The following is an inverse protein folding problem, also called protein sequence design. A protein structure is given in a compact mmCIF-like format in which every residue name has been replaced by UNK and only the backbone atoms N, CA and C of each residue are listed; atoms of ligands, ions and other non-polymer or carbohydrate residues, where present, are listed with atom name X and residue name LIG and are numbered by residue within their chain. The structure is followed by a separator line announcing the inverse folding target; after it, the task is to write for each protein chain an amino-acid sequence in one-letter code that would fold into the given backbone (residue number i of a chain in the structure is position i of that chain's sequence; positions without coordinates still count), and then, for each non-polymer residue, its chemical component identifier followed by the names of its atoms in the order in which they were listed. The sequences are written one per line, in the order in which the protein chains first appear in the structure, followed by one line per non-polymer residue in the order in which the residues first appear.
data_IF_713309729725
#
_entry.id   IF_713309729725
#
_cell.length_a   1.000
_cell.length_b   1.000
_cell.length_c   1.000
_cell.angle_alpha   90.00
_cell.angle_beta   90.00
_cell.angle_gamma   90.00
#
_symmetry.space_group_name_H-M   'P 1'
#
loop_
_entity.id
_entity.type
_entity.pdbx_description
1 polymer ?
#
# COMPACT_ATOMS: atom_id res chain seq x y z
N UNK A 1 15.28 -31.27 62.64
CA UNK A 1 15.54 -31.81 61.18
C UNK A 1 14.39 -31.80 60.30
N UNK A 2 14.50 -30.56 59.13
CA UNK A 2 14.02 -30.42 58.15
C UNK A 2 14.56 -29.48 57.41
N UNK A 3 15.14 -29.73 56.24
CA UNK A 3 16.34 -28.85 55.35
C UNK A 3 15.36 -28.60 54.47
N UNK A 4 15.56 -27.00 54.21
CA UNK A 4 15.59 -26.18 52.63
C UNK A 4 15.09 -27.04 51.75
N UNK A 5 14.43 -26.69 50.91
CA UNK A 5 14.08 -26.91 49.21
C UNK A 5 13.77 -25.17 48.86
N UNK A 6 14.57 -23.92 48.76
CA UNK A 6 13.93 -22.69 47.94
C UNK A 6 14.02 -23.28 46.26
N UNK A 7 13.05 -23.20 46.08
CA UNK A 7 13.33 -23.21 44.28
C UNK A 7 13.31 -21.46 44.16
N UNK A 8 14.29 -20.98 43.55
CA UNK A 8 14.79 -20.29 42.75
C UNK A 8 13.81 -19.84 41.21
N UNK A 9 12.65 -19.59 41.20
CA UNK A 9 12.38 -18.84 39.73
C UNK A 9 13.23 -17.92 39.28
N UNK A 10 13.93 -17.86 38.05
CA UNK A 10 14.43 -17.27 37.49
C UNK A 10 13.74 -17.01 36.43
N UNK A 11 12.97 -15.59 36.72
CA UNK A 11 12.34 -15.09 35.79
C UNK A 11 13.47 -14.58 34.64
N UNK A 12 13.24 -15.34 33.94
CA UNK A 12 13.72 -14.91 31.95
C UNK A 12 13.10 -14.02 31.64
N UNK A 13 13.22 -12.64 31.83
CA UNK A 13 12.57 -11.36 31.29
C UNK A 13 12.87 -11.63 29.81
N UNK A 14 12.65 -12.39 28.59
CA UNK A 14 12.74 -11.94 27.56
C UNK A 14 12.06 -10.62 26.95
N UNK A 15 13.10 -9.86 27.16
CA UNK A 15 13.06 -8.69 26.49
C UNK A 15 12.57 -8.89 24.88
N UNK A 16 11.19 -9.20 24.78
CA UNK A 16 10.97 -9.11 23.42
C UNK A 16 11.29 -7.64 22.89
N UNK A 17 12.47 -7.74 22.27
CA UNK A 17 12.80 -6.33 21.04
C UNK A 17 12.07 -6.06 20.60
N UNK A 18 11.72 -5.03 20.80
CA UNK A 18 10.12 -4.27 20.25
C UNK A 18 10.42 -4.06 18.40
N UNK A 19 10.13 -4.72 17.33
CA UNK A 19 10.08 -4.71 16.24
C UNK A 19 9.88 -3.97 15.52
N UNK A 20 9.28 -2.53 16.42
CA UNK A 20 9.19 -1.49 15.49
C UNK A 20 9.77 -0.43 16.22
N UNK A 21 9.82 0.99 15.23
CA UNK A 21 10.34 2.32 16.14
C UNK A 21 9.61 3.30 15.99
N UNK A 22 8.92 3.62 16.84
CA UNK A 22 8.20 4.69 16.98
C UNK A 22 8.81 5.99 16.27
N UNK A 23 7.95 6.69 15.35
CA UNK A 23 8.49 7.47 14.25
C UNK A 23 7.49 8.68 14.90
N UNK A 24 7.84 10.01 14.67
CA UNK A 24 6.87 11.10 15.65
C UNK A 24 6.28 11.80 14.29
N UNK A 25 5.49 11.99 14.24
CA UNK A 25 4.25 12.83 12.99
C UNK A 25 5.39 14.15 12.56
N UNK A 26 4.74 14.78 11.34
CA UNK A 26 5.64 16.00 10.57
C UNK A 26 3.89 16.53 10.57
N UNK A 27 3.71 17.24 10.58
CA UNK A 27 2.90 18.45 10.25
C UNK A 27 3.21 19.68 9.24
N UNK A 28 2.59 19.32 7.98
CA UNK A 28 3.40 20.26 6.60
C UNK A 28 2.54 21.21 6.86
N UNK A 29 2.67 22.68 7.69
CA UNK A 29 1.80 23.59 7.81
C UNK A 29 2.20 24.38 6.74
N UNK A 30 3.54 24.46 5.66
CA UNK A 30 3.75 25.04 4.73
C UNK A 30 3.12 24.82 3.47
N UNK A 31 2.44 23.79 3.57
CA UNK A 31 1.96 23.13 2.43
C UNK A 31 0.02 24.11 2.11
N UNK A 32 -0.46 24.10 3.20
CA UNK A 32 -1.68 25.11 3.11
C UNK A 32 -2.07 26.32 2.21
N UNK A 33 -0.43 26.68 2.16
CA UNK A 33 -0.24 28.21 1.68
C UNK A 33 -0.39 27.55 -0.17
N UNK A 34 0.13 26.60 -0.10
CA UNK A 34 -0.28 25.75 -1.76
C UNK A 34 -1.33 24.95 -2.22
N UNK A 35 -1.94 25.13 -0.99
CA UNK A 35 -4.46 24.80 -1.62
C UNK A 35 -3.68 23.21 -1.10
N UNK A 36 -2.35 22.56 -0.56
CA UNK A 36 -2.02 21.23 0.16
C UNK A 36 -2.72 21.08 1.16
N UNK A 37 -3.99 20.44 0.94
CA UNK A 37 -4.86 20.21 2.57
C UNK A 37 -5.47 19.34 2.44
N UNK A 38 -5.68 18.43 3.77
CA UNK A 38 -6.30 17.07 3.89
C UNK A 38 -8.11 17.38 3.54
N UNK A 39 -8.55 15.75 3.52
CA UNK A 39 -10.39 16.73 3.71
C UNK A 39 -11.01 17.68 4.17
N UNK A 40 -10.78 17.98 5.27
CA UNK A 40 -11.04 18.52 6.45
C UNK A 40 -10.70 19.89 6.47
N UNK A 41 -9.65 20.25 5.52
CA UNK A 41 -8.84 21.30 5.36
C UNK A 41 -7.73 21.74 6.25
N UNK A 42 -7.29 20.68 6.61
CA UNK A 42 -5.95 20.37 7.95
C UNK A 42 -4.54 20.31 6.76
N UNK A 43 -3.46 20.98 7.62
CA UNK A 43 -2.23 20.66 6.43
C UNK A 43 -2.04 18.60 6.05
N UNK A 44 -0.95 18.50 5.50
CA UNK A 44 -0.65 17.06 5.38
C UNK A 44 0.25 16.82 6.28
N UNK A 45 0.23 15.55 6.29
CA UNK A 45 1.43 15.10 7.40
C UNK A 45 2.38 13.68 7.06
N UNK A 46 3.52 13.51 7.07
CA UNK A 46 4.33 12.65 7.55
C UNK A 46 5.05 12.26 8.52
N UNK A 47 5.71 11.05 8.67
CA UNK A 47 6.35 10.47 9.62
C UNK A 47 8.45 10.61 8.67
N UNK A 48 9.17 10.90 9.84
CA UNK A 48 10.37 10.61 8.53
C UNK A 48 11.40 10.26 10.07
N UNK A 49 12.07 9.15 9.68
CA UNK A 49 13.55 8.42 10.63
C UNK A 49 14.43 8.69 9.39
N UNK A 50 15.57 9.16 9.85
CA UNK A 50 16.69 9.36 9.22
C UNK A 50 17.57 8.74 9.00
N UNK A 51 17.83 8.42 7.62
CA UNK A 51 19.22 7.64 7.06
C UNK A 51 20.61 7.64 7.82
N UNK A 52 21.35 6.73 7.60
CA UNK A 52 22.12 6.37 8.46
C UNK A 52 23.64 5.90 7.41
N UNK A 53 24.85 6.16 7.99
CA UNK A 53 26.01 5.93 7.31
C UNK A 53 25.98 5.40 5.88
N UNK A 54 26.56 4.55 4.96
CA UNK A 54 26.28 4.39 3.57
C UNK A 54 24.49 4.49 3.17
N UNK A 55 23.65 4.92 4.22
CA UNK A 55 22.27 4.82 3.64
C UNK A 55 21.65 6.58 3.33
N UNK A 56 22.49 7.57 3.84
CA UNK A 56 21.91 8.85 4.16
C UNK A 56 21.59 9.29 2.87
N UNK A 57 22.20 9.05 1.65
CA UNK A 57 21.47 9.81 0.53
C UNK A 57 20.51 8.58 -0.21
N UNK A 58 19.99 7.25 0.57
CA UNK A 58 18.97 7.02 0.08
C UNK A 58 17.74 7.34 0.91
N UNK A 59 16.41 6.57 -0.28
CA UNK A 59 15.26 7.19 0.29
C UNK A 59 14.02 6.02 -0.14
N UNK A 60 13.54 5.67 0.56
CA UNK A 60 12.05 4.71 0.84
C UNK A 60 11.14 5.79 0.99
N UNK A 61 9.83 6.14 0.57
CA UNK A 61 9.07 6.99 0.64
C UNK A 61 7.49 5.76 0.33
N UNK A 62 6.84 6.20 1.33
CA UNK A 62 6.02 5.15 1.55
C UNK A 62 4.41 5.63 1.30
N UNK A 63 3.69 5.23 0.61
CA UNK A 63 2.16 6.19 0.35
C UNK A 63 1.47 5.25 1.84
N UNK A 64 0.58 5.66 3.06
CA UNK A 64 -0.29 5.11 3.46
C UNK A 64 -1.68 4.69 2.35
N UNK A 65 -2.21 4.01 2.86
CA UNK A 65 -3.28 2.78 2.34
C UNK A 65 -4.48 3.58 3.45
N UNK A 66 -5.78 3.04 2.75
CA UNK A 66 -7.16 2.88 3.50
C UNK A 66 -8.37 3.28 2.90
N UNK A 67 -8.25 2.46 1.28
CA UNK A 67 -9.73 3.08 0.44
C UNK A 67 -9.85 4.22 0.44
N UNK A 68 -11.10 4.32 -0.10
CA UNK A 68 -11.39 6.06 -0.88
C UNK A 68 -12.91 6.12 -0.62
N UNK A 69 -12.81 7.56 -0.88
CA UNK A 69 -14.49 7.82 -0.69
C UNK A 69 -15.12 8.06 -1.88
N UNK A 70 -16.27 7.63 -2.51
CA UNK A 70 -16.62 7.99 -3.76
C UNK A 70 -18.16 8.62 -3.91
N UNK A 71 -18.09 9.75 -2.90
CA UNK A 71 -19.20 10.39 -2.49
C UNK A 71 -19.19 11.27 -1.48
N UNK A 72 -20.09 12.37 -1.66
CA UNK A 72 -19.79 13.27 -0.54
C UNK A 72 -20.26 13.07 0.85
N UNK A 73 -21.08 12.24 0.77
CA UNK A 73 -21.47 11.57 2.26
C UNK A 73 -20.56 11.12 3.03
N UNK A 74 -19.53 10.30 1.59
CA UNK A 74 -19.11 8.93 2.49
C UNK A 74 -17.37 9.87 2.91
N UNK A 75 -17.42 10.92 2.31
CA UNK A 75 -16.52 11.83 2.14
C UNK A 75 -16.40 13.08 3.34
N UNK A 76 -17.20 13.22 4.05
CA UNK A 76 -17.45 13.81 4.95
C UNK A 76 -17.72 13.21 6.30
N UNK A 77 -18.24 11.66 6.44
CA UNK A 77 -17.57 10.96 7.06
C UNK A 77 -16.28 10.62 7.10
N UNK A 78 -15.65 10.34 6.12
CA UNK A 78 -14.22 10.63 6.35
C UNK A 78 -13.42 11.35 7.01
N UNK A 79 -13.77 12.84 6.58
CA UNK A 79 -12.95 14.14 7.38
C UNK A 79 -12.96 13.77 8.77
N UNK A 80 -14.25 13.47 9.88
CA UNK A 80 -14.01 13.02 11.19
C UNK A 80 -12.96 12.37 11.07
N UNK A 81 -11.88 11.34 10.50
CA UNK A 81 -11.06 10.82 11.17
C UNK A 81 -9.66 10.80 10.84
N UNK A 82 -9.02 9.89 11.05
CA UNK A 82 -7.17 10.07 10.58
C UNK A 82 -6.82 10.04 8.83
N UNK A 83 -8.00 9.14 8.34
CA UNK A 83 -8.16 9.20 6.74
C UNK A 83 -8.66 10.91 6.41
N UNK A 84 -9.24 11.25 6.77
CA UNK A 84 -9.77 12.36 6.44
C UNK A 84 -9.27 13.73 7.08
N UNK A 85 -8.18 13.86 8.40
CA UNK A 85 -8.10 14.94 8.98
C UNK A 85 -6.26 14.79 9.45
N UNK A 86 -5.45 15.68 9.52
CA UNK A 86 -4.31 15.30 10.57
C UNK A 86 -4.68 15.67 11.59
N UNK A 87 -5.42 16.00 12.27
CA UNK A 87 -5.83 16.97 13.87
C UNK A 87 -6.63 15.26 14.29
N UNK A 88 -6.73 13.93 13.49
CA UNK A 88 -6.94 13.08 14.41
C UNK A 88 -5.64 11.72 13.44
N UNK A 89 -4.92 12.06 13.50
CA UNK A 89 -3.93 11.28 13.35
C UNK A 89 -3.25 10.83 14.23
N UNK A 90 -2.65 9.63 14.52
CA UNK A 90 -1.50 9.38 15.69
C UNK A 90 0.02 10.21 15.28
N UNK A 91 0.52 10.80 16.71
CA UNK A 91 1.21 11.66 16.40
C UNK A 91 2.25 10.81 16.81
N UNK A 92 2.47 9.59 16.57
CA UNK A 92 3.37 8.57 16.51
C UNK A 92 3.15 7.11 15.98
N UNK A 93 4.10 7.01 15.11
CA UNK A 93 3.47 5.37 14.05
C UNK A 93 5.10 4.35 14.12
N UNK A 94 4.37 3.33 14.28
CA UNK A 94 5.66 2.27 14.13
C UNK A 94 5.98 1.65 12.87
N UNK A 95 7.08 2.14 12.95
CA UNK A 95 7.84 1.57 11.58
C UNK A 95 8.43 0.12 12.29
N UNK A 96 7.95 -1.06 10.76
CA UNK A 96 8.10 -2.24 10.91
C UNK A 96 8.12 -3.01 9.28
N UNK A 97 8.53 -3.74 9.11
CA UNK A 97 8.77 -4.92 7.57
C UNK A 97 9.88 -4.06 7.34
N UNK A 98 9.59 -3.29 5.83
CA UNK A 98 10.27 -2.76 5.17
C UNK A 98 10.55 -1.10 5.86
N UNK A 99 10.13 -0.97 6.72
CA UNK A 99 10.43 0.37 7.14
C UNK A 99 10.79 0.04 8.39
N UNK A 100 11.18 -0.75 9.15
CA UNK A 100 11.88 -1.29 10.61
C UNK A 100 13.56 -0.26 10.19
N UNK A 101 14.19 0.21 10.89
CA UNK A 101 15.60 0.42 11.67
C UNK A 101 16.69 -0.73 11.74
N UNK A 102 16.25 -1.68 12.02
CA UNK A 102 17.00 -3.06 12.69
C UNK A 102 17.06 -3.72 11.13
N UNK A 103 18.33 -4.07 11.15
CA UNK A 103 18.98 -4.90 9.85
C UNK A 103 18.66 -6.50 9.95
N UNK A 104 18.64 -6.72 11.45
CA UNK A 104 17.78 -8.18 11.46
C UNK A 104 16.19 -8.36 10.65
N UNK A 105 15.44 -6.96 10.61
CA UNK A 105 13.85 -6.84 9.99
C UNK A 105 13.92 -6.46 8.82
N UNK A 106 14.79 -5.78 8.18
CA UNK A 106 15.28 -5.09 7.41
C UNK A 106 16.15 -4.52 6.37
N UNK A 107 16.82 -5.96 6.29
CA UNK A 107 18.25 -5.71 5.62
C UNK A 107 18.84 -5.23 5.34
N UNK A 108 18.37 -4.82 3.40
CA UNK A 108 18.31 -3.92 2.90
C UNK A 108 18.09 -2.44 2.80
N UNK A 109 17.28 -1.92 3.87
CA UNK A 109 16.86 -0.12 3.91
C UNK A 109 16.79 -0.17 4.92
N UNK A 110 17.27 -0.63 6.27
CA UNK A 110 17.31 -0.24 7.65
C UNK A 110 18.18 1.16 7.75
N UNK A 111 18.94 1.58 7.00
CA UNK A 111 19.81 2.62 6.94
C UNK A 111 19.57 3.50 5.94
N UNK A 112 18.37 3.27 5.33
CA UNK A 112 18.12 4.62 4.63
C UNK A 112 17.04 5.51 5.09
N UNK A 113 17.05 6.55 4.54
CA UNK A 113 15.78 7.38 5.15
C UNK A 113 14.89 6.95 4.59
N UNK A 114 13.47 6.73 5.29
CA UNK A 114 12.37 6.38 5.78
C UNK A 114 11.21 6.82 6.09
N UNK A 115 10.43 7.54 4.85
CA UNK A 115 9.41 8.50 4.97
C UNK A 115 8.01 7.48 5.20
N UNK A 116 7.08 7.44 6.44
CA UNK A 116 5.37 7.10 5.71
C UNK A 116 5.00 8.66 5.75
N UNK A 117 4.36 8.66 4.11
CA UNK A 117 3.47 9.71 4.07
C UNK A 117 1.92 9.87 4.55
N UNK A 118 1.32 10.67 5.28
CA UNK A 118 -0.13 10.21 5.62
C UNK A 118 -0.97 10.05 5.01
N UNK A 119 -1.87 9.62 4.47
CA UNK A 119 -3.40 9.59 3.81
C UNK A 119 -4.20 10.50 4.39
N UNK A 120 -4.16 11.15 3.73
CA UNK A 120 -6.18 11.76 3.99
C UNK A 120 -6.90 12.72 2.84
N UNK A 121 -6.65 12.10 1.94
CA UNK A 121 -7.42 13.10 0.86
C UNK A 121 -8.24 11.79 0.07
N UNK A 122 -8.42 10.22 0.52
CA UNK A 122 -8.96 9.74 -0.40
C UNK A 122 -8.98 9.54 -1.35
N UNK A 123 -8.92 9.56 -2.54
CA UNK A 123 -8.50 9.68 -3.81
C UNK A 123 -7.39 9.39 -4.30
N UNK A 124 -6.58 8.40 -3.92
CA UNK A 124 -4.64 7.79 -3.58
C UNK A 124 -4.10 9.04 -4.40
N UNK A 125 -4.42 10.04 -3.18
CA UNK A 125 -3.13 11.14 -4.14
C UNK A 125 -3.40 11.58 -5.61
N UNK A 126 -4.28 11.88 -6.08
CA UNK A 126 -4.95 11.99 -7.43
C UNK A 126 -5.90 13.06 -7.28
N UNK A 127 -7.06 12.97 -6.57
CA UNK A 127 -7.50 14.38 -6.46
C UNK A 127 -7.06 15.89 -6.58
N UNK A 128 -7.39 16.44 -7.06
CA UNK A 128 -7.53 18.34 -7.27
C UNK A 128 -8.79 19.26 -7.63
N UNK A 129 -9.05 19.79 -6.94
CA UNK A 129 -10.68 19.86 -7.46
C UNK A 129 -10.50 21.66 -6.88
N UNK A 130 -10.20 22.60 -7.55
CA UNK A 130 -9.94 24.01 -7.15
C UNK A 130 -11.02 24.40 -6.03
N UNK A 131 -12.33 24.30 -6.51
CA UNK A 131 -13.31 24.72 -5.49
C UNK A 131 -13.25 23.62 -4.23
N UNK A 132 -13.49 24.54 -2.96
CA UNK A 132 -14.20 23.82 -1.91
C UNK A 132 -15.94 23.31 -1.85
N UNK A 133 -15.87 22.35 -1.47
CA UNK A 133 -17.43 21.71 -1.75
C UNK A 133 -18.26 22.70 -0.77
N UNK A 134 -19.50 23.60 -1.29
CA UNK A 134 -20.00 24.68 -0.74
C UNK A 134 -21.12 24.15 0.27
N UNK A 135 -21.56 22.96 0.26
CA UNK A 135 -22.56 22.60 1.15
C UNK A 135 -21.51 21.53 2.23
N UNK A 136 -20.89 20.90 2.15
CA UNK A 136 -19.42 20.37 3.21
C UNK A 136 -18.42 21.14 3.53
N UNK A 137 -17.60 21.89 2.97
CA UNK A 137 -16.46 22.49 3.35
C UNK A 137 -15.16 21.37 3.05
N UNK A 138 -15.50 20.38 1.74
CA UNK A 138 -14.63 19.43 1.62
C UNK A 138 -13.64 19.87 0.79
N UNK A 139 -12.13 19.03 0.76
CA UNK A 139 -11.21 19.48 0.29
C UNK A 139 -10.53 18.56 -0.81
N UNK A 140 -10.44 18.32 -1.65
CA UNK A 140 -10.37 16.88 -2.88
C UNK A 140 -9.07 17.49 -3.13
N UNK A 141 -7.87 17.43 -2.48
CA UNK A 141 -6.45 17.84 -2.77
C UNK A 141 -5.17 16.70 -3.01
N UNK A 142 -5.40 15.37 -2.90
CA UNK A 142 -4.64 14.22 -3.08
C UNK A 142 -3.11 14.83 -3.46
N UNK A 143 -3.28 15.24 -4.74
CA UNK A 143 -1.98 15.41 -5.90
C UNK A 143 -1.70 17.12 -5.45
N UNK A 144 -1.94 17.66 -4.99
CA UNK A 144 -1.52 18.75 -4.17
C UNK A 144 -0.50 18.38 -2.99
N UNK A 145 -1.24 17.42 -2.03
CA UNK A 145 -0.80 17.34 -0.85
C UNK A 145 0.77 15.96 -1.28
N UNK A 146 0.18 15.08 -2.18
CA UNK A 146 1.50 14.46 -3.01
C UNK A 146 2.82 15.24 -3.33
N UNK A 147 2.15 16.73 -4.12
CA UNK A 147 3.72 17.26 -4.93
C UNK A 147 4.05 18.17 -3.56
N UNK A 148 3.50 19.22 -2.42
CA UNK A 148 4.10 19.35 -1.28
C UNK A 148 4.80 18.62 -0.75
N UNK A 149 4.22 17.16 -0.28
CA UNK A 149 5.22 16.72 0.87
C UNK A 149 6.71 16.16 -0.58
N UNK A 150 6.74 15.54 -1.60
CA UNK A 150 7.98 15.53 -2.26
C UNK A 150 8.99 16.84 -2.65
N UNK A 151 8.06 18.19 -2.70
CA UNK A 151 8.39 19.04 -2.30
C UNK A 151 9.91 19.52 -1.30
N UNK A 152 8.82 19.35 0.09
CA UNK A 152 9.52 19.43 1.16
C UNK A 152 10.76 17.95 1.67
N UNK A 153 10.64 16.74 0.83
CA UNK A 153 11.45 15.74 1.23
C UNK A 153 12.76 16.12 0.34
N UNK A 154 12.61 16.80 -1.05
CA UNK A 154 13.41 17.26 -2.17
C UNK A 154 14.53 18.33 -1.26
N UNK A 155 13.96 19.17 -0.26
CA UNK A 155 14.27 20.24 0.14
C UNK A 155 15.01 19.89 1.86
N UNK A 156 14.98 18.54 1.91
CA UNK A 156 15.39 17.77 3.10
C UNK A 156 16.26 16.75 2.61
N UNK A 157 17.22 16.59 1.66
CA UNK A 157 18.30 16.17 0.65
C UNK A 157 17.42 14.59 -0.20
N UNK A 158 16.53 14.86 -0.03
CA UNK A 158 15.74 14.07 -1.27
C UNK A 158 16.62 14.49 -3.14
N UNK A 159 16.90 15.59 -2.51
CA UNK A 159 17.55 16.17 -4.19
C UNK A 159 18.68 15.42 -4.60
N UNK A 160 19.47 15.04 -3.61
CA UNK A 160 20.83 14.23 -4.06
C UNK A 160 20.50 12.83 -3.76
N UNK A 161 19.79 12.54 -3.92
CA UNK A 161 19.61 10.90 -3.26
C UNK A 161 20.25 10.14 -4.74
N UNK A 162 21.47 9.19 -4.13
CA UNK A 162 21.74 8.16 -4.72
C UNK A 162 20.66 7.02 -5.72
N UNK A 163 19.98 6.11 -4.41
CA UNK A 163 18.75 5.65 -5.08
C UNK A 163 17.36 6.23 -4.10
N UNK A 164 16.20 5.67 -5.10
CA UNK A 164 15.31 6.41 -4.13
C UNK A 164 14.16 5.53 -4.28
N UNK A 165 12.86 4.85 -3.61
CA UNK A 165 11.95 3.91 -3.75
C UNK A 165 10.85 4.82 -2.95
N UNK A 166 10.05 4.94 -4.23
CA UNK A 166 8.28 5.15 -4.40
C UNK A 166 7.37 3.72 -3.82
N UNK A 167 6.96 3.51 -2.24
CA UNK A 167 5.82 2.70 -1.85
C UNK A 167 5.03 2.67 -1.45
N UNK A 168 4.06 2.00 -1.27
CA UNK A 168 2.87 2.24 -0.49
C UNK A 168 2.11 0.69 -0.45
N UNK A 169 1.03 0.58 0.22
CA UNK A 169 0.22 -0.30 0.65
C UNK A 169 -1.53 0.20 -0.44
N UNK A 170 -1.96 -0.81 -0.91
CA UNK A 170 -3.48 -0.52 -0.90
C UNK A 170 -3.82 0.63 -1.56
N UNK A 171 -4.65 1.67 -1.61
CA UNK A 171 -5.21 3.32 -1.62
C UNK A 171 -3.29 3.63 -2.08
N UNK A 172 -2.52 3.60 -1.04
CA UNK A 172 -1.04 3.72 -1.30
C UNK A 172 -0.13 3.15 -2.49
N UNK A 173 -0.55 2.36 -2.25
CA UNK A 173 -0.23 1.07 -3.77
C UNK A 173 -0.48 1.63 -4.91
N UNK A 174 -2.02 1.84 -5.03
CA UNK A 174 -2.24 1.94 -6.52
C UNK A 174 -1.89 3.34 -6.53
N UNK A 175 -1.68 4.73 -5.50
CA UNK A 175 -1.21 5.82 -6.04
C UNK A 175 0.65 5.51 -6.34
N UNK A 176 1.18 4.65 -5.94
CA UNK A 176 2.50 4.17 -6.29
C UNK A 176 2.57 4.06 -7.66
N UNK A 177 1.55 2.98 -8.11
CA UNK A 177 1.62 2.88 -9.93
C UNK A 177 1.19 4.43 -10.30
N UNK A 178 -0.01 5.02 -9.98
CA UNK A 178 -0.33 6.10 -10.56
C UNK A 178 0.49 7.42 -10.72
N UNK A 179 1.59 7.44 -9.76
CA UNK A 179 2.85 8.71 -9.53
C UNK A 179 4.08 8.34 -9.92
N UNK A 180 4.34 6.62 -10.16
CA UNK A 180 5.80 6.20 -10.36
C UNK A 180 6.82 7.19 -11.16
N UNK A 181 5.89 7.45 -12.17
CA UNK A 181 6.57 8.35 -13.37
C UNK A 181 7.45 9.48 -13.03
N UNK A 182 6.02 10.50 -12.39
CA UNK A 182 6.45 11.47 -11.71
C UNK A 182 6.89 11.08 -11.15
N UNK A 183 7.20 10.45 -9.74
CA UNK A 183 8.24 10.70 -8.73
C UNK A 183 9.46 10.03 -9.36
N UNK A 184 9.48 9.62 -10.79
CA UNK A 184 10.89 9.26 -11.30
C UNK A 184 11.42 10.47 -11.63
N UNK A 185 10.69 11.30 -12.10
CA UNK A 185 11.24 12.76 -13.12
C UNK A 185 11.54 13.74 -12.01
N UNK A 186 10.96 13.63 -10.32
CA UNK A 186 11.42 14.60 -9.53
C UNK A 186 13.01 14.55 -9.23
N UNK A 187 13.67 13.56 -9.41
CA UNK A 187 14.85 13.04 -8.66
C UNK A 187 16.18 13.19 -9.81
N UNK A 188 17.41 13.08 -9.29
CA UNK A 188 18.24 13.37 -10.57
C UNK A 188 18.75 12.20 -11.30
N UNK A 189 18.86 12.56 -12.25
CA UNK A 189 18.85 11.88 -14.05
C UNK A 189 20.04 10.89 -13.64
N UNK A 190 21.04 10.87 -12.51
CA UNK A 190 21.64 9.90 -12.21
C UNK A 190 21.37 8.62 -10.98
N UNK A 191 20.17 9.20 -10.39
CA UNK A 191 19.64 8.64 -9.39
C UNK A 191 18.82 7.19 -9.69
N UNK A 192 19.12 6.16 -8.87
CA UNK A 192 18.62 4.90 -9.39
C UNK A 192 17.18 5.13 -8.20
N UNK A 193 16.19 5.04 -9.11
CA UNK A 193 14.32 5.51 -8.80
C UNK A 193 13.62 3.93 -9.47
N UNK A 194 12.68 3.84 -8.52
CA UNK A 194 12.25 2.65 -8.71
C UNK A 194 10.54 2.43 -7.24
N UNK A 195 10.37 2.01 -7.80
CA UNK A 195 8.90 1.78 -7.19
C UNK A 195 8.18 0.48 -6.99
N UNK A 196 7.77 0.32 -5.86
CA UNK A 196 6.65 -0.87 -5.81
C UNK A 196 5.16 -0.65 -5.15
N UNK A 197 4.65 -1.19 -5.88
CA UNK A 197 3.19 -1.52 -5.21
C UNK A 197 2.89 -2.54 -4.45
N UNK A 198 2.48 -2.57 -2.94
CA UNK A 198 2.07 -3.75 -2.53
C UNK A 198 0.35 -3.48 -2.30
N UNK A 199 -0.28 -4.71 -2.51
CA UNK A 199 -1.58 -4.84 -2.55
C UNK A 199 -2.38 -3.58 -3.32
N UNK A 200 -1.69 -2.69 -4.18
CA UNK A 200 -2.03 -1.90 -5.17
C UNK A 200 -2.89 -2.03 -6.19
N UNK A 201 -2.66 -3.53 -6.90
CA UNK A 201 -3.03 -3.74 -8.43
C UNK A 201 -4.77 -4.51 -7.86
N UNK A 202 -5.09 -3.48 -7.84
CA UNK A 202 -6.91 -3.59 -8.05
C UNK A 202 -7.41 -4.32 -9.55
N UNK A 203 -8.34 -4.69 -9.64
CA UNK A 203 -8.24 -5.57 -11.15
C UNK A 203 -9.60 -4.91 -11.45
N UNK A 204 -10.26 -4.83 -12.64
CA UNK A 204 -11.81 -4.79 -13.00
C UNK A 204 -12.33 -6.53 -13.11
N UNK A 205 -13.54 -6.14 -12.63
CA UNK A 205 -14.30 -7.13 -12.26
C UNK A 205 -15.65 -6.98 -11.88
N UNK A 206 -16.41 -7.99 -12.49
CA UNK A 206 -17.96 -8.04 -12.13
C UNK A 206 -17.74 -9.09 -10.57
N UNK A 207 -18.60 -8.48 -9.29
CA UNK A 207 -18.78 -8.74 -8.14
C UNK A 207 -19.49 -9.98 -8.34
N UNK A 208 -20.13 -10.74 -7.05
CA UNK A 208 -20.56 -12.18 -7.13
C UNK A 208 -22.62 -11.82 -7.53
N UNK A 209 -22.54 -11.06 -8.20
CA UNK A 209 -23.75 -10.25 -8.44
C UNK A 209 -23.70 -10.01 -10.09
N UNK A 210 -22.39 -10.19 -10.48
CA UNK A 210 -22.30 -9.92 -11.85
C UNK A 210 -22.94 -9.04 -12.35
N UNK A 211 -22.10 -7.26 -11.42
CA UNK A 211 -22.31 -5.92 -11.79
C UNK A 211 -20.67 -5.90 -11.89
N UNK A 212 -20.74 -4.37 -12.75
CA UNK A 212 -19.09 -4.00 -12.76
C UNK A 212 -19.04 -3.09 -10.92
N UNK A 213 -19.62 -3.49 -10.45
CA UNK A 213 -19.28 -2.58 -9.05
C UNK A 213 -17.79 -1.67 -8.74
N UNK A 214 -17.23 -1.97 -9.15
CA UNK A 214 -15.79 -1.45 -9.17
C UNK A 214 -15.39 -0.50 -10.06
N UNK A 215 -16.08 -0.82 -11.48
CA UNK A 215 -16.04 0.26 -12.00
C UNK A 215 -16.59 1.49 -12.29
N UNK A 216 -17.81 1.67 -11.53
CA UNK A 216 -18.83 2.40 -11.26
C UNK A 216 -18.10 3.06 -9.97
N UNK A 217 -17.88 2.86 -8.59
CA UNK A 217 -16.66 2.82 -7.56
C UNK A 217 -15.46 3.53 -8.14
N UNK A 218 -14.86 3.35 -8.73
CA UNK A 218 -13.53 3.88 -8.92
C UNK A 218 -14.30 5.42 -9.87
N UNK A 219 -15.00 5.04 -11.09
CA UNK A 219 -15.90 6.07 -12.18
C UNK A 219 -15.74 7.51 -10.92
N UNK A 220 -17.03 6.89 -9.62
CA UNK A 220 -17.44 8.42 -8.87
C UNK A 220 -15.73 8.57 -7.93
N UNK A 221 -15.45 7.80 -8.05
CA UNK A 221 -13.87 8.36 -7.11
C UNK A 221 -13.40 9.33 -7.77
N UNK A 222 -12.66 9.24 -9.15
CA UNK A 222 -12.02 9.87 -10.57
C UNK A 222 -12.89 11.08 -10.53
N UNK A 223 -14.30 10.76 -10.66
CA UNK A 223 -15.31 12.52 -10.50
C UNK A 223 -15.15 13.17 -9.91
N UNK A 224 -15.10 12.64 -8.27
CA UNK A 224 -15.50 13.48 -7.15
C UNK A 224 -13.98 13.81 -7.19
N UNK A 225 -12.94 13.16 -7.11
CA UNK A 225 -11.90 14.04 -6.80
C UNK A 225 -11.30 14.79 -7.85
N UNK A 226 -11.97 15.39 -8.91
CA UNK A 226 -11.27 15.89 -10.08
C UNK A 226 -10.07 15.32 -10.70
N UNK A 227 -9.70 13.94 -10.29
CA UNK A 227 -8.42 13.06 -10.54
C UNK A 227 -7.69 13.16 -12.20
N UNK A 228 -9.04 13.26 -13.26
CA UNK A 228 -8.65 12.95 -14.05
C UNK A 228 -7.06 13.58 -14.87
N UNK A 229 -6.97 14.90 -14.60
CA UNK A 229 -5.79 15.78 -14.80
C UNK A 229 -4.31 15.16 -14.05
N UNK A 230 -4.49 14.06 -13.47
CA UNK A 230 -3.44 13.58 -12.35
C UNK A 230 -3.21 12.63 -12.82
N UNK A 231 -4.14 11.62 -13.80
CA UNK A 231 -3.93 10.57 -14.33
C UNK A 231 -3.21 10.24 -15.48
N UNK A 232 -2.36 9.03 -15.88
CA UNK A 232 -1.62 9.30 -17.46
C UNK A 232 -1.94 9.95 -18.26
N UNK A 233 -2.22 10.67 -19.49
CA UNK A 233 -2.70 10.90 -20.32
C UNK A 233 -3.03 10.03 -21.36
N UNK A 234 -1.68 8.89 -21.62
CA UNK A 234 -2.14 7.87 -22.13
C UNK A 234 -2.41 7.02 -22.25
N UNK A 235 -3.33 7.01 -21.19
CA UNK A 235 -4.60 6.11 -20.95
C UNK A 235 -5.81 7.16 -21.00
N UNK A 236 -6.07 8.18 -19.91
CA UNK A 236 -7.21 9.33 -20.42
C UNK A 236 -7.03 9.76 -21.65
N UNK A 237 -6.57 9.62 -22.48
CA UNK A 237 -6.75 10.15 -23.98
C UNK A 237 -7.42 9.37 -25.29
N UNK A 238 -7.39 7.58 -24.49
CA UNK A 238 -7.82 6.75 -25.11
C UNK A 238 -9.23 6.29 -24.17
N UNK A 239 -9.17 6.50 -22.95
CA UNK A 239 -10.08 5.30 -22.17
C UNK A 239 -10.85 6.77 -21.50
N UNK A 240 -12.05 5.99 -20.59
CA UNK A 240 -12.83 7.10 -19.38
C UNK A 240 -11.69 7.56 -18.40
N UNK A 241 -11.80 8.23 -17.58
CA UNK A 241 -10.86 8.59 -16.62
C UNK A 241 -10.99 7.57 -15.57
N UNK A 242 -12.09 7.02 -15.39
CA UNK A 242 -12.26 5.80 -14.08
C UNK A 242 -11.55 4.68 -14.92
N UNK A 243 -11.64 4.29 -15.94
CA UNK A 243 -10.42 3.40 -16.24
C UNK A 243 -9.13 3.32 -15.91
N UNK A 244 -8.76 4.72 -15.81
CA UNK A 244 -7.33 5.07 -15.71
C UNK A 244 -7.08 4.98 -14.44
N UNK A 245 -8.02 4.81 -13.54
CA UNK A 245 -7.79 4.24 -12.37
C UNK A 245 -7.30 3.07 -12.02
N UNK A 246 -7.60 1.97 -12.86
CA UNK A 246 -7.75 0.72 -12.97
C UNK A 246 -5.61 0.47 -12.93
N UNK A 247 -5.15 -0.40 -12.40
CA UNK A 247 -3.48 -0.50 -12.50
C UNK A 247 -3.70 -1.44 -13.97
N UNK A 248 -4.26 -1.98 -14.53
CA UNK A 248 -4.43 -2.74 -15.70
C UNK A 248 -4.11 -1.69 -16.75
N UNK A 249 -4.45 -0.61 -16.85
CA UNK A 249 -5.04 0.41 -17.82
C UNK A 249 -3.85 0.88 -18.11
N UNK A 250 -2.60 1.02 -16.88
CA UNK A 250 -1.98 2.02 -17.04
C UNK A 250 -0.37 1.65 -16.64
N UNK A 251 -0.32 0.58 -16.06
CA UNK A 251 0.78 -0.04 -15.68
C UNK A 251 2.01 -0.48 -16.67
N UNK A 252 1.46 -0.65 -17.98
CA UNK A 252 2.52 -1.58 -19.11
C UNK A 252 2.49 -0.30 -19.90
N UNK A 253 2.53 0.85 -19.19
CA UNK A 253 3.28 2.07 -20.01
C UNK A 253 4.27 2.97 -19.07
N UNK A 254 4.16 2.65 -17.84
CA UNK A 254 5.07 2.98 -16.74
C UNK A 254 6.64 2.58 -17.19
N UNK A 255 7.58 3.74 -17.31
CA UNK A 255 8.82 3.53 -17.54
C UNK A 255 10.02 3.43 -16.37
N UNK A 256 9.36 4.34 -15.31
CA UNK A 256 10.40 3.70 -13.84
C UNK A 256 10.32 2.37 -13.57
N UNK A 257 11.32 1.50 -12.96
CA UNK A 257 11.17 0.13 -12.86
C UNK A 257 9.78 -0.09 -12.04
N UNK A 258 9.10 -0.76 -11.85
CA UNK A 258 8.05 -1.01 -10.89
C UNK A 258 8.13 -2.41 -10.51
N UNK A 259 7.73 -2.46 -9.57
CA UNK A 259 7.82 -3.88 -8.90
C UNK A 259 5.98 -4.28 -7.64
N UNK A 260 5.78 -5.44 -8.37
CA UNK A 260 4.06 -5.19 -8.09
C UNK A 260 4.26 -6.31 -6.61
N UNK A 261 3.37 -6.42 -5.58
CA UNK A 261 3.51 -6.99 -4.43
C UNK A 261 2.08 -7.32 -3.60
N UNK A 262 1.48 -8.25 -4.32
CA UNK A 262 0.55 -8.86 -4.10
C UNK A 262 -0.26 -10.04 -3.82
N UNK A 263 -1.03 -10.52 -3.21
CA UNK A 263 -1.54 -11.49 -2.68
C UNK A 263 -3.37 -11.92 -4.20
N UNK A 264 -2.78 -12.77 -4.59
CA UNK A 264 -3.73 -13.81 -5.87
C UNK A 264 -5.31 -13.37 -5.42
N UNK A 265 -5.41 -13.93 -3.71
CA UNK A 265 -6.76 -13.71 -3.36
C UNK A 265 -6.65 -12.87 -2.14
N UNK A 266 -6.07 -11.52 -2.29
CA UNK A 266 -6.60 -10.28 -1.74
C UNK A 266 -7.59 -10.10 -1.04
N UNK A 267 -7.51 -9.42 0.48
CA UNK A 267 -8.70 -10.43 1.32
C UNK A 267 -9.46 -8.72 1.02
N UNK A 268 -9.04 -8.11 0.83
CA UNK A 268 -9.35 -6.79 0.57
C UNK A 268 -10.02 -6.27 -0.21
N UNK A 269 -9.41 -6.73 -1.67
CA UNK A 269 -10.55 -7.26 -3.19
C UNK A 269 -11.47 -8.35 -2.83
N UNK A 270 -11.64 -9.28 -2.38
CA UNK A 270 -12.52 -9.96 -2.00
C UNK A 270 -13.74 -9.47 -1.05
N UNK A 271 -13.26 -9.06 -0.39
CA UNK A 271 -14.21 -8.48 0.54
C UNK A 271 -15.20 -7.27 0.10
N UNK A 272 -14.41 -6.11 -0.48
CA UNK A 272 -15.06 -5.10 -1.15
C UNK A 272 -15.48 -4.80 -2.56
N UNK A 273 -14.70 -5.86 -3.35
CA UNK A 273 -15.02 -6.03 -4.37
C UNK A 273 -15.95 -7.11 -5.65
N UNK A 274 -15.33 -8.01 -4.79
CA UNK A 274 -16.28 -9.21 -5.44
C UNK A 274 -17.37 -9.46 -4.74
N UNK A 275 -17.01 -9.39 -3.34
CA UNK A 275 -18.46 -9.67 -2.08
C UNK A 275 -18.87 -8.23 -1.97
N UNK A 276 -19.02 -6.91 -3.13
CA UNK A 276 -19.28 -5.69 -2.87
C UNK A 276 -20.32 -5.69 -1.61
N UNK A 277 -20.40 -4.48 -1.52
CA UNK A 277 -21.70 -4.09 -0.11
C UNK A 277 -22.84 -4.02 -0.86
N UNK A 278 -23.63 -4.38 -0.43
CA UNK A 278 -25.16 -5.61 -0.05
C UNK A 278 -25.30 -6.36 -1.25
N UNK A 279 -24.44 -7.26 -2.01
CA UNK A 279 -24.44 -8.38 -2.26
C UNK A 279 -24.53 -10.20 -1.94
N UNK A 280 -24.06 -9.58 -0.31
CA UNK A 280 -24.11 -10.84 0.37
C UNK A 280 -25.36 -10.87 1.61
N UNK A 281 -26.93 -10.40 1.09
CA UNK A 281 -27.53 -10.19 1.83
C UNK A 281 -28.10 -11.56 3.09
N UNK A 282 -27.88 -11.82 2.52
CA UNK A 282 -28.12 -13.42 3.43
C UNK A 282 -26.81 -14.32 3.70
N UNK A 283 -25.58 -13.78 4.21
CA UNK A 283 -24.24 -13.58 5.15
C UNK A 283 -23.40 -14.94 4.32
N UNK A 284 -24.03 -15.05 3.40
CA UNK A 284 -23.35 -16.59 2.73
C UNK A 284 -21.98 -16.59 2.73
N UNK A 285 -21.07 -15.47 2.72
CA UNK A 285 -19.60 -15.69 2.20
C UNK A 285 -19.40 -14.89 3.51
N UNK A 286 -20.06 -14.48 4.72
CA UNK A 286 -19.39 -13.88 5.83
C UNK A 286 -17.96 -14.49 6.18
N UNK A 287 -18.07 -15.76 6.26
CA UNK A 287 -16.97 -16.56 7.21
C UNK A 287 -15.71 -16.48 6.28
N UNK A 288 -16.54 -16.65 4.76
CA UNK A 288 -15.53 -17.16 3.74
C UNK A 288 -14.69 -16.06 3.44
N UNK A 289 -15.24 -14.55 3.68
CA UNK A 289 -14.51 -13.28 3.48
C UNK A 289 -13.31 -13.53 4.98
N UNK A 290 -14.11 -13.40 6.20
CA UNK A 290 -13.02 -13.13 7.40
C UNK A 290 -11.99 -14.32 7.11
N UNK A 291 -12.16 -15.45 6.81
CA UNK A 291 -10.31 -16.35 6.41
C UNK A 291 -10.89 -17.29 5.37
N UNK A 292 -10.41 -17.33 4.56
CA UNK A 292 -10.49 -18.15 3.26
C UNK A 292 -10.47 -19.79 4.03
N UNK A 293 -9.64 -20.56 4.53
CA UNK A 293 -10.15 -21.42 5.49
C UNK A 293 -11.48 -22.03 5.27
N UNK A 294 -12.48 -20.72 5.75
CA UNK A 294 -13.93 -20.99 6.17
C UNK A 294 -14.77 -20.74 4.93
N UNK A 295 -14.36 -21.00 3.49
CA UNK A 295 -14.93 -21.04 2.18
C UNK A 295 -15.43 -22.47 2.14
N UNK A 296 -16.44 -22.68 1.45
CA UNK A 296 -17.05 -23.65 0.57
C UNK A 296 -16.51 -23.96 -0.09
N UNK A 297 -16.87 -25.25 -1.03
CA UNK A 297 -16.05 -25.52 -2.64
C UNK A 297 -16.59 -24.54 -3.37
N UNK A 298 -17.76 -24.08 -3.09
CA UNK A 298 -18.42 -23.11 -4.47
C UNK A 298 -17.82 -22.31 -4.26
N UNK A 299 -17.61 -21.41 -2.79
CA UNK A 299 -16.66 -20.00 -2.84
C UNK A 299 -15.30 -20.17 -3.48
N UNK A 300 -14.90 -21.39 -3.13
CA UNK A 300 -13.45 -21.70 -3.51
C UNK A 300 -13.35 -21.81 -4.79
N UNK A 301 -14.28 -22.22 -5.72
CA UNK A 301 -13.75 -21.93 -7.10
C UNK A 301 -14.24 -20.69 -7.54
N UNK A 302 -15.36 -19.64 -6.73
CA UNK A 302 -15.32 -17.73 -7.47
C UNK A 302 -13.86 -17.57 -7.10
N UNK A 303 -13.32 -17.97 -6.21
CA UNK A 303 -12.03 -17.27 -6.03
C UNK A 303 -10.94 -17.87 -6.62
N UNK A 304 -10.88 -18.85 -7.09
CA UNK A 304 -10.16 -19.26 -8.27
C UNK A 304 -10.34 -18.32 -9.33
N UNK A 305 -11.37 -18.12 -9.86
CA UNK A 305 -12.05 -17.62 -10.78
C UNK A 305 -11.53 -15.97 -10.61
N UNK A 306 -11.45 -15.26 -9.16
CA UNK A 306 -10.97 -13.91 -9.15
C UNK A 306 -9.35 -14.31 -9.13
N UNK A 307 -9.13 -15.34 -9.08
CA UNK A 307 -7.56 -15.20 -9.75
C UNK A 307 -7.16 -15.60 -10.74
N UNK A 308 -7.54 -16.42 -11.45
CA UNK A 308 -7.58 -16.30 -13.10
C UNK A 308 -7.72 -14.86 -13.51
N UNK A 309 -8.78 -14.03 -13.24
CA UNK A 309 -8.60 -12.80 -13.97
C UNK A 309 -8.00 -11.58 -13.12
N UNK A 310 -7.07 -12.17 -12.02
CA UNK A 310 -6.51 -11.42 -11.16
C UNK A 310 -4.65 -11.81 -12.41
N UNK A 311 -4.53 -12.64 -12.45
CA UNK A 311 -3.19 -13.29 -13.61
C UNK A 311 -3.32 -12.94 -15.03
N UNK A 312 -4.63 -12.92 -15.33
CA UNK A 312 -4.95 -12.26 -16.83
C UNK A 312 -4.37 -10.76 -17.17
N UNK A 313 -5.11 -9.79 -16.04
CA UNK A 313 -4.60 -8.28 -15.58
C UNK A 313 -3.27 -8.23 -15.70
N UNK A 314 -2.35 -9.17 -14.68
CA UNK A 314 -1.25 -8.98 -14.58
C UNK A 314 -0.44 -9.11 -15.70
N UNK A 315 -0.93 -10.33 -16.81
CA UNK A 315 -0.21 -10.46 -17.98
C UNK A 315 -0.23 -9.38 -18.91
N UNK A 316 -1.37 -8.64 -19.03
CA UNK A 316 -1.50 -6.92 -19.71
C UNK A 316 -0.12 -6.45 -19.16
N UNK A 317 0.55 -6.47 -17.98
CA UNK A 317 1.79 -5.78 -18.37
C UNK A 317 2.78 -5.85 -19.40
N UNK A 318 2.69 -6.80 -19.70
CA UNK A 318 3.68 -7.12 -20.97
C UNK A 318 5.26 -7.76 -19.94
N UNK A 319 5.69 -8.15 -20.81
CA UNK A 319 7.16 -8.62 -20.80
C UNK A 319 8.05 -7.31 -20.86
N UNK A 320 8.93 -6.76 -19.26
CA UNK A 320 9.80 -5.75 -19.23
C UNK A 320 10.85 -6.33 -18.51
N UNK A 321 12.28 -6.32 -18.83
CA UNK A 321 13.31 -6.48 -17.81
C UNK A 321 13.45 -5.66 -16.46
N UNK A 322 12.79 -4.28 -16.69
CA UNK A 322 12.38 -3.65 -15.33
C UNK A 322 11.18 -3.70 -14.63
N UNK A 323 10.22 -4.76 -14.71
CA UNK A 323 9.69 -5.24 -14.14
C UNK A 323 9.69 -6.32 -13.54
N UNK A 324 9.15 -6.62 -12.02
CA UNK A 324 9.24 -7.37 -10.57
C UNK A 324 7.94 -7.90 -10.31
N UNK A 325 7.69 -9.51 -10.06
CA UNK A 325 6.32 -9.21 -9.32
C UNK A 325 6.47 -10.75 -8.44
N UNK A 326 5.92 -10.17 -7.43
CA UNK A 326 5.75 -11.05 -6.11
C UNK A 326 4.43 -11.55 -5.68
N UNK A 327 3.88 -12.49 -6.61
CA UNK A 327 2.51 -12.93 -6.50
C UNK A 327 2.14 -13.95 -5.33
N UNK A 328 1.65 -13.86 -4.33
CA UNK A 328 1.75 -15.53 -3.35
C UNK A 328 0.11 -15.55 -3.65
N UNK A 329 -0.49 -16.87 -3.16
CA UNK A 329 -1.62 -17.21 -2.81
C UNK A 329 -2.11 -17.09 -1.62
N UNK A 330 -1.70 -16.53 -0.67
CA UNK A 330 -2.28 -16.02 1.17
C UNK A 330 -3.38 -15.14 0.80
N UNK A 331 -3.85 -15.37 1.82
CA UNK A 331 -5.40 -14.09 2.01
C UNK A 331 -4.72 -12.92 2.85
N UNK A 332 -4.19 -12.27 2.51
CA UNK A 332 -3.54 -10.86 2.97
C UNK A 332 -3.59 -9.64 2.13
N UNK A 333 -3.87 -8.56 2.50
CA UNK A 333 -3.62 -7.73 2.19
C UNK A 333 -2.39 -6.27 2.76
N UNK A 334 -1.57 -5.47 2.45
CA UNK A 334 -0.80 -4.91 2.96
C UNK A 334 0.45 -5.72 3.51
N UNK A 335 1.46 -6.63 2.78
CA UNK A 335 2.23 -7.18 3.29
C UNK A 335 3.61 -6.80 3.72
N UNK A 336 4.32 -5.23 2.94
CA UNK A 336 5.88 -5.43 2.87
C UNK A 336 6.06 -4.21 3.97
N UNK A 337 5.29 -3.56 4.79
CA UNK A 337 5.32 -3.11 6.38
C UNK A 337 4.90 -3.82 7.47
N UNK A 338 4.46 -4.65 7.36
CA UNK A 338 3.62 -6.18 8.34
C UNK A 338 5.33 -7.00 8.63
N UNK A 339 6.11 -7.03 9.89
CA UNK A 339 7.02 -7.83 9.91
C UNK A 339 6.49 -9.46 9.79
N UNK A 340 5.67 -9.74 9.94
CA UNK A 340 5.18 -11.18 9.57
C UNK A 340 5.24 -11.61 8.30
N UNK A 341 4.92 -10.85 7.43
CA UNK A 341 5.09 -10.92 5.85
C UNK A 341 5.98 -10.92 5.50
N UNK A 342 7.27 -9.53 5.91
CA UNK A 342 7.61 -8.85 5.01
C UNK A 342 9.19 -9.78 5.12
N UNK A 343 9.76 -10.44 6.26
CA UNK A 343 11.24 -10.78 6.44
C UNK A 343 10.85 -11.61 7.94
N UNK A 344 9.84 -12.15 8.53
CA UNK A 344 10.00 -12.67 9.90
C UNK A 344 9.98 -13.92 9.31
N UNK A 345 10.44 -15.10 10.60
CA UNK A 345 10.69 -16.51 10.37
C UNK A 345 9.11 -17.23 9.63
N UNK A 346 8.66 -17.16 9.87
CA UNK A 346 7.50 -17.80 9.40
C UNK A 346 6.69 -16.88 8.25
N UNK A 347 7.42 -16.02 7.41
CA UNK A 347 6.49 -15.03 6.58
C UNK A 347 6.56 -16.25 5.51
N UNK A 348 5.25 -15.58 4.30
CA UNK A 348 5.08 -16.25 2.94
C UNK A 348 6.51 -16.28 2.23
N UNK A 349 6.74 -17.24 1.80
CA UNK A 349 8.14 -17.84 0.77
C UNK A 349 7.43 -18.39 -0.43
N UNK A 350 7.96 -17.72 -1.78
CA UNK A 350 7.95 -17.85 -3.17
C UNK A 350 9.01 -18.54 -3.69
N UNK A 351 8.76 -19.80 -4.16
CA UNK A 351 10.63 -20.32 -4.45
C UNK A 351 12.02 -20.23 -3.29
N UNK A 352 11.36 -20.41 -2.33
CA UNK A 352 11.93 -20.23 -1.39
C UNK A 352 12.38 -18.69 -0.81
N UNK A 353 11.67 -17.56 -1.19
CA UNK A 353 12.59 -16.47 -0.58
C UNK A 353 11.32 -15.30 -0.02
N UNK A 354 11.66 -14.66 0.63
CA UNK A 354 10.65 -13.92 1.99
C UNK A 354 9.97 -12.76 0.71
N UNK A 355 9.18 -12.12 0.93
CA UNK A 355 9.34 -10.91 0.21
C UNK A 355 10.18 -9.44 0.20
N UNK A 356 11.01 -9.55 1.25
CA UNK A 356 12.06 -8.98 1.42
C UNK A 356 13.52 -9.11 0.80
N UNK A 357 13.57 -10.48 0.50
CA UNK A 357 14.64 -10.99 -0.28
C UNK A 357 14.20 -10.99 -1.72
N UNK A 358 13.49 -10.80 -2.11
CA UNK A 358 12.55 -11.01 -3.46
C UNK A 358 12.86 -9.45 -3.93
N UNK A 359 12.45 -8.43 -3.12
CA UNK A 359 12.45 -7.02 -3.34
C UNK A 359 13.42 -6.63 -3.11
N UNK A 360 14.73 -7.45 -2.30
CA UNK A 360 16.24 -6.58 -2.47
C UNK A 360 17.04 -7.45 -3.72
N UNK A 361 16.30 -8.26 -4.38
CA UNK A 361 17.34 -9.05 -5.32
C UNK A 361 17.34 -8.15 -6.61
N UNK A 362 15.62 -7.73 -7.06
CA UNK A 362 14.94 -6.91 -7.94
C UNK A 362 16.04 -5.45 -7.58
N UNK A 363 16.01 -5.00 -6.91
CA UNK A 363 16.57 -3.39 -6.18
C UNK A 363 17.94 -3.49 -6.84
N UNK A 364 18.34 -4.73 -6.72
CA UNK A 364 19.94 -4.88 -6.73
C UNK A 364 20.37 -5.27 -8.09
N UNK A 365 19.15 -5.54 -9.08
CA UNK A 365 19.32 -6.42 -10.21
C UNK A 365 19.81 -7.48 -10.52
N UNK A 366 20.09 -8.16 -9.19
CA UNK A 366 20.63 -10.15 -9.05
C UNK A 366 19.88 -10.76 -9.98
N UNK A 367 18.29 -10.23 -10.07
CA UNK A 367 17.05 -11.43 -10.10
C UNK A 367 15.96 -10.57 -10.78
N UNK A 368 15.40 -10.74 -12.14
CA UNK A 368 14.14 -9.76 -12.02
C UNK A 368 12.88 -10.14 -11.31
N UNK A 369 13.00 -11.53 -10.52
CA UNK A 369 11.80 -12.03 -9.53
C UNK A 369 10.73 -11.84 -10.05
N UNK A 370 9.97 -12.91 -10.83
CA UNK A 370 9.15 -12.53 -11.42
C UNK A 370 8.37 -14.35 -11.37
N UNK A 371 7.69 -13.75 -9.95
CA UNK A 371 7.08 -15.47 -9.44
C UNK A 371 5.50 -15.01 -8.94
N UNK A 372 4.77 -16.19 -9.69
CA UNK A 372 3.68 -16.09 -8.88
C UNK A 372 3.22 -17.88 -8.52
N UNK A 373 3.17 -17.73 -7.25
CA UNK A 373 2.43 -18.76 -6.52
C UNK A 373 1.20 -19.68 -7.22
N UNK A 374 1.52 -20.90 -6.69
CA UNK A 374 0.31 -21.99 -7.23
C UNK A 374 -0.97 -21.45 -6.77
N UNK A 375 -1.91 -22.64 -6.96
CA UNK A 375 -3.11 -21.69 -6.27
C UNK A 375 -3.58 -22.52 -4.86
N UNK A 376 -4.63 -21.51 -3.94
CA UNK A 376 -4.68 -21.83 -2.60
C UNK A 376 -5.68 -23.15 -2.65
N UNK A 377 -4.95 -24.27 -2.04
CA UNK A 377 -4.44 -24.01 -0.63
C UNK A 377 -3.00 -24.42 -0.32
N UNK A 378 -1.99 -24.50 -2.00
CA UNK A 378 -0.68 -24.99 -1.91
C UNK A 378 0.15 -24.56 -0.89
N UNK A 379 0.23 -23.39 -0.85
CA UNK A 379 1.17 -22.72 -0.25
C UNK A 379 1.21 -22.41 1.17
N UNK A 380 2.20 -23.40 1.86
CA UNK A 380 1.81 -23.32 3.41
C UNK A 380 2.86 -23.08 4.29
N UNK A 381 3.31 -21.35 3.54
CA UNK A 381 4.03 -20.94 4.59
C UNK A 381 2.93 -19.15 4.70
N UNK A 382 1.49 -19.21 4.38
CA UNK A 382 0.83 -18.11 4.62
C UNK A 382 0.55 -18.12 6.24
N UNK A 383 1.27 -16.76 6.83
CA UNK A 383 0.68 -16.63 8.28
C UNK A 383 -1.13 -16.22 8.20
N UNK A 384 -1.49 -16.96 9.28
CA UNK A 384 -2.77 -16.69 9.80
C UNK A 384 -2.99 -15.07 10.44
N UNK A 385 -4.22 -14.84 10.05
CA UNK A 385 -4.53 -13.19 10.44
C UNK A 385 -4.69 -13.31 12.27
N UNK A 386 -4.55 -14.49 12.59
CA UNK A 386 -4.33 -14.91 14.35
C UNK A 386 -3.27 -14.38 14.63
N UNK A 387 -2.52 -14.54 13.80
CA UNK A 387 -0.51 -14.58 14.31
C UNK A 387 -0.14 -13.13 14.88
N UNK A 388 -1.01 -12.39 13.98
CA UNK A 388 -1.22 -10.77 13.38
C UNK A 388 -1.29 -10.00 14.96
N UNK A 389 -0.88 -9.87 15.66
CA UNK A 389 -0.80 -8.57 16.69
C UNK A 389 -1.86 -7.34 16.27
N UNK A 390 -2.71 -6.98 16.38
CA UNK A 390 -3.38 -6.06 15.44
C UNK A 390 -3.05 -5.02 16.25
N UNK A 391 -2.06 -4.02 15.08
CA UNK A 391 -2.12 -2.49 14.58
C UNK A 391 -2.28 -2.42 13.44
N UNK A 392 -2.92 -1.70 12.86
CA UNK A 392 -3.82 -1.02 11.83
C UNK A 392 -4.94 -1.14 11.60
N UNK A 393 -6.39 -0.54 11.43
CA UNK A 393 -7.32 -0.52 11.03
C UNK A 393 -7.29 -0.16 9.47
N UNK A 394 -6.84 -1.36 7.85
CA UNK A 394 -7.04 -0.91 6.98
C UNK A 394 -8.50 -0.73 6.46
#
# INVERSE_FOLDING_TARGET
MVTRFLLFFVCLLIFVTTESLLVNITILESAVAKGAVCLDGTPPAYHLDRGSGPGVNNWVISLEGGGWCQNVTLCLTRKNTRLGSSAKMDHQLPFSGMMSNDPNFNPEFYNWNRVSVRYCDGGSFTGDVEAIDPGTGLHYRGARIFKAIMEELLAQGMNTSQNAILSGCSAGGLATILHCDNFGTLLPNNAKVKCFSDAGYFIHLNDISGQPYIEHYFNDVVTLHGSAKNLPPSCTSKLKPGLCFFPENVAQQIKTPLFIINAAYDHWQVRNILVAPGTDPKGAWKSCKSNIKNCTPYQLTVLQGLREDFLKALEGLGRSSTRGYYINSCFSHCQSQQQAYWFGLNSPRLFNKTIAEAVRDWFLETDQYRHIDCPYPCDKTCVDATDIITSQHI
#
